data_IF_117469469820
#
_entry.id   IF_117469469820
#
_cell.length_a   1.000
_cell.length_b   1.000
_cell.length_c   1.000
_cell.angle_alpha   90.00
_cell.angle_beta   90.00
_cell.angle_gamma   90.00
#
_symmetry.space_group_name_H-M   'P 1'
#
loop_
_entity.id
_entity.type
_entity.pdbx_description
1 polymer ?
#
# COMPACT_ATOMS: atom_id res chain seq x y z
N UNK A 1 -1.34 2.39 -5.13
CA UNK A 1 -0.23 2.28 -4.55
C UNK A 1 0.05 3.43 -5.21
N UNK A 2 1.56 4.18 -4.09
CA UNK A 2 2.30 5.44 -4.82
C UNK A 2 3.21 5.26 -5.07
N UNK A 3 4.02 6.03 -5.68
CA UNK A 3 5.36 5.73 -6.35
C UNK A 3 6.15 6.86 -5.42
N UNK A 4 7.08 5.94 -4.60
CA UNK A 4 7.58 6.60 -3.66
C UNK A 4 8.66 8.24 -3.62
N UNK A 5 8.71 9.31 -3.34
CA UNK A 5 9.78 10.07 -3.53
C UNK A 5 10.08 10.72 -4.61
N UNK A 6 8.33 10.63 -5.36
CA UNK A 6 8.41 11.58 -6.57
C UNK A 6 8.38 13.31 -6.63
N UNK A 7 8.34 13.89 -5.51
CA UNK A 7 8.56 14.87 -5.08
C UNK A 7 10.07 15.61 -5.10
N UNK A 8 10.77 14.73 -5.10
CA UNK A 8 12.26 15.00 -5.47
C UNK A 8 12.69 14.97 -7.72
N UNK A 9 11.66 14.54 -8.12
CA UNK A 9 12.12 14.21 -9.56
C UNK A 9 11.31 15.28 -10.43
N UNK A 10 10.41 16.62 -9.62
CA UNK A 10 9.80 17.76 -10.59
C UNK A 10 10.50 18.07 -11.28
N UNK A 11 10.75 18.77 -12.38
CA UNK A 11 11.13 19.97 -12.87
C UNK A 11 10.54 21.08 -13.36
N UNK A 12 10.54 22.23 -13.39
CA UNK A 12 10.00 23.54 -14.35
C UNK A 12 8.73 23.10 -14.17
N UNK A 13 8.15 22.67 -12.66
CA UNK A 13 6.70 22.31 -13.14
C UNK A 13 5.73 21.15 -13.91
N UNK A 14 7.10 20.66 -14.28
CA UNK A 14 6.77 19.44 -15.26
C UNK A 14 6.05 18.14 -14.27
N UNK A 15 5.10 17.62 -14.37
CA UNK A 15 4.89 16.37 -13.95
C UNK A 15 5.85 15.20 -14.77
N UNK A 16 6.33 14.81 -13.72
CA UNK A 16 7.45 13.27 -14.67
C UNK A 16 6.42 12.26 -15.05
N UNK A 17 6.38 11.90 -16.22
CA UNK A 17 5.67 10.97 -17.11
C UNK A 17 6.27 9.57 -16.37
N UNK A 18 5.34 8.95 -15.67
CA UNK A 18 5.46 7.81 -14.97
C UNK A 18 5.16 6.59 -15.76
N UNK A 19 5.79 5.48 -15.89
CA UNK A 19 5.84 4.60 -16.98
C UNK A 19 5.58 3.27 -15.24
N UNK A 20 4.54 2.16 -15.38
CA UNK A 20 4.14 1.36 -14.57
C UNK A 20 4.90 -0.25 -15.20
N UNK A 21 5.05 -0.98 -14.39
CA UNK A 21 5.52 -2.41 -14.19
C UNK A 21 5.45 -3.19 -13.48
N UNK A 22 4.22 -4.83 -14.14
CA UNK A 22 4.73 -5.52 -12.54
C UNK A 22 5.43 -6.59 -13.14
N UNK A 23 6.44 -6.85 -12.64
CA UNK A 23 7.19 -7.90 -12.60
C UNK A 23 8.26 -7.85 -13.75
N UNK A 24 8.69 -6.91 -14.11
CA UNK A 24 9.11 -6.46 -15.35
C UNK A 24 8.66 -6.32 -16.70
N UNK A 25 7.26 -7.10 -16.41
CA UNK A 25 6.40 -6.89 -17.55
C UNK A 25 5.65 -5.27 -17.86
N UNK A 26 5.67 -4.93 -19.26
CA UNK A 26 5.25 -4.04 -19.67
C UNK A 26 3.44 -4.18 -19.99
N UNK A 27 2.48 -3.47 -20.33
CA UNK A 27 1.34 -3.58 -20.55
C UNK A 27 0.35 -3.61 -19.18
N UNK A 28 0.95 -2.65 -17.79
CA UNK A 28 0.11 -2.96 -17.08
C UNK A 28 -1.59 -2.67 -17.27
N UNK A 29 -1.27 -1.42 -17.64
CA UNK A 29 -2.30 0.04 -18.28
C UNK A 29 -2.98 -0.46 -19.14
N UNK A 30 -2.74 -2.08 -19.87
CA UNK A 30 -3.64 -2.58 -20.71
C UNK A 30 -5.02 -3.57 -19.73
N UNK A 31 -4.77 -3.14 -19.32
CA UNK A 31 -5.82 -3.83 -18.29
C UNK A 31 -6.37 -3.18 -17.25
N UNK A 32 -7.56 -2.47 -17.59
CA UNK A 32 -8.53 -1.31 -17.11
C UNK A 32 -8.71 -1.21 -15.99
N UNK A 33 -8.44 -2.24 -14.98
CA UNK A 33 -8.66 -2.70 -13.65
C UNK A 33 -7.85 -1.67 -13.38
N UNK A 34 -6.35 -1.52 -13.65
CA UNK A 34 -5.02 -0.59 -13.44
C UNK A 34 -5.54 0.83 -13.90
N UNK A 35 -4.95 2.08 -13.14
CA UNK A 35 -5.31 3.38 -14.12
C UNK A 35 -4.99 4.30 -13.02
N UNK A 36 -3.90 5.45 -13.32
CA UNK A 36 -3.89 6.36 -13.17
C UNK A 36 -4.39 7.42 -12.38
N UNK A 37 -4.32 7.95 -11.42
CA UNK A 37 -5.40 8.77 -10.85
C UNK A 37 -5.09 10.30 -11.57
N UNK A 38 -6.22 10.94 -12.13
CA UNK A 38 -5.76 12.56 -12.63
C UNK A 38 -5.43 13.56 -11.68
N UNK A 39 -5.80 13.25 -10.47
CA UNK A 39 -5.64 14.38 -9.67
C UNK A 39 -4.17 13.70 -8.83
N UNK A 40 -4.08 12.78 -9.15
CA UNK A 40 -2.15 11.93 -8.37
C UNK A 40 -1.72 11.58 -9.11
N UNK A 41 -0.42 11.77 -10.18
CA UNK A 41 -0.77 11.39 -11.61
C UNK A 41 0.80 10.04 -10.81
N UNK A 42 1.14 10.37 -9.66
CA UNK A 42 1.94 9.81 -8.98
C UNK A 42 1.35 8.11 -8.11
N UNK A 43 0.26 8.06 -8.32
CA UNK A 43 -0.62 6.90 -8.12
C UNK A 43 -1.34 5.94 -8.91
N UNK A 44 -0.83 4.58 -8.69
CA UNK A 44 -1.62 3.89 -10.06
C UNK A 44 -2.72 3.20 -8.76
N UNK A 45 -3.79 3.17 -9.15
CA UNK A 45 -5.35 2.24 -8.65
C UNK A 45 -5.26 1.20 -9.22
N UNK A 46 -5.64 -0.06 -8.44
CA UNK A 46 -6.36 -1.12 -8.68
C UNK A 46 -7.75 -1.43 -8.42
N UNK A 47 -8.81 -1.19 -9.35
CA UNK A 47 -10.48 -2.18 -8.87
C UNK A 47 -10.06 -3.18 -9.02
N UNK A 48 -10.98 -3.34 -7.54
CA UNK A 48 -11.58 -5.04 -7.28
C UNK A 48 -10.18 -5.94 -7.45
N UNK A 49 -8.97 -5.05 -6.49
CA UNK A 49 -8.06 -5.89 -6.18
C UNK A 49 -8.00 -7.67 -5.87
N UNK A 50 -7.32 -8.63 -6.63
CA UNK A 50 -7.12 -9.83 -6.00
C UNK A 50 -6.08 -10.78 -5.34
N UNK A 51 -5.81 -11.59 -5.00
CA UNK A 51 -4.48 -12.28 -4.68
C UNK A 51 -3.15 -12.23 -5.68
N UNK A 52 -3.69 -12.39 -7.13
CA UNK A 52 -2.75 -12.22 -8.18
C UNK A 52 -2.74 -11.03 -8.65
N UNK A 53 -2.80 -9.88 -8.02
CA UNK A 53 -2.10 -8.93 -8.23
C UNK A 53 -1.15 -8.41 -6.96
N UNK A 54 -0.59 -9.08 -5.90
CA UNK A 54 0.37 -9.54 -5.12
C UNK A 54 1.22 -9.11 -6.08
N UNK A 55 2.47 -9.11 -5.58
CA UNK A 55 3.78 -9.04 -6.61
C UNK A 55 4.82 -7.84 -6.29
N UNK A 56 5.47 -7.49 -7.34
CA UNK A 56 6.19 -6.36 -7.29
C UNK A 56 6.25 -5.53 -8.26
N UNK A 57 6.29 -4.38 -8.28
CA UNK A 57 5.47 -3.14 -9.10
C UNK A 57 6.41 -2.62 -8.84
N UNK A 58 7.15 -1.85 -10.22
CA UNK A 58 8.24 -0.51 -10.36
C UNK A 58 7.21 0.14 -10.77
N UNK A 59 7.34 1.52 -10.50
CA UNK A 59 7.20 2.65 -11.11
C UNK A 59 8.83 3.33 -11.49
N UNK A 60 8.55 4.11 -12.67
CA UNK A 60 10.06 4.55 -12.94
C UNK A 60 9.49 5.99 -14.22
N UNK A 61 10.35 6.84 -13.80
CA UNK A 61 10.33 7.97 -14.50
C UNK A 61 11.64 8.41 -15.34
N UNK A 62 11.67 9.56 -15.87
CA UNK A 62 12.74 10.44 -16.35
C UNK A 62 13.17 12.07 -15.73
N UNK A 63 14.04 12.40 -15.39
CA UNK A 63 14.71 13.32 -14.80
C UNK A 63 16.14 14.24 -15.11
N UNK A 64 15.84 15.57 -15.68
CA UNK A 64 17.01 16.35 -16.32
C UNK A 64 17.68 16.98 -15.52
N UNK A 65 18.98 16.39 -15.30
CA UNK A 65 19.67 17.14 -14.47
C UNK A 65 21.09 17.53 -15.09
N UNK A 66 21.54 18.46 -15.32
CA UNK A 66 22.44 19.68 -15.95
C UNK A 66 22.63 18.96 -17.53
N UNK A 67 21.29 18.77 -17.78
CA UNK A 67 21.17 18.59 -19.22
C UNK A 67 21.17 17.08 -19.71
N UNK A 68 21.29 16.37 -18.72
CA UNK A 68 20.96 14.91 -19.09
C UNK A 68 19.77 14.46 -18.42
N UNK A 69 19.27 13.54 -19.25
CA UNK A 69 18.17 12.40 -18.67
C UNK A 69 18.81 11.53 -17.78
N UNK A 70 18.21 11.22 -16.49
CA UNK A 70 18.39 10.05 -15.51
C UNK A 70 17.39 8.95 -15.62
N UNK A 71 17.18 8.08 -15.52
CA UNK A 71 15.74 7.14 -15.38
C UNK A 71 15.96 6.95 -14.19
N UNK A 72 15.04 7.11 -13.44
CA UNK A 72 14.45 6.40 -12.13
C UNK A 72 13.75 6.09 -11.59
N UNK A 73 14.20 4.79 -11.11
CA UNK A 73 13.03 3.92 -10.85
C UNK A 73 12.93 3.33 -9.52
N UNK A 74 11.67 3.16 -8.83
CA UNK A 74 11.27 2.65 -7.36
C UNK A 74 10.23 1.14 -7.82
N UNK A 75 10.91 0.44 -6.56
CA UNK A 75 10.04 -0.87 -6.31
C UNK A 75 9.42 -0.64 -5.45
N UNK A 76 7.94 -1.40 -5.37
CA UNK A 76 6.96 -1.51 -4.47
C UNK A 76 6.30 -2.98 -4.77
N UNK A 77 6.80 -3.44 -3.13
CA UNK A 77 6.17 -4.60 -3.21
C UNK A 77 4.71 -4.24 -2.37
N UNK A 78 3.86 -4.95 -3.30
CA UNK A 78 2.42 -4.70 -3.10
C UNK A 78 2.10 -6.21 -2.60
N UNK A 79 1.30 -6.34 -1.18
CA UNK A 79 0.69 -7.31 -1.02
C UNK A 79 -0.90 -7.52 -0.63
N UNK A 80 -1.56 -8.20 -1.25
CA UNK A 80 -2.99 -8.10 -0.92
C UNK A 80 -3.62 -8.96 0.35
N UNK A 81 -4.47 -8.20 1.16
CA UNK A 81 -5.07 -8.98 1.90
C UNK A 81 -6.41 -8.60 1.69
N UNK A 82 -7.34 -9.98 2.08
CA UNK A 82 -8.31 -9.88 2.24
C UNK A 82 -9.17 -9.20 3.63
N UNK A 83 -9.94 -8.47 3.46
CA UNK A 83 -10.89 -7.79 4.35
C UNK A 83 -11.29 -8.85 5.30
N UNK A 84 -10.94 -8.97 6.52
CA UNK A 84 -11.18 -9.43 8.14
C UNK A 84 -12.92 -9.47 7.60
N UNK A 85 -13.52 -10.09 8.17
CA UNK A 85 -15.05 -10.07 8.55
C UNK A 85 -15.25 -9.07 9.29
N UNK A 86 -16.12 -7.49 9.04
CA UNK A 86 -16.29 -7.09 9.96
C UNK A 86 -17.66 -7.64 10.94
N UNK A 87 -16.66 -8.47 11.88
CA UNK A 87 -17.71 -8.93 13.16
C UNK A 87 -17.19 -7.72 14.31
N UNK A 88 -18.14 -7.61 15.11
CA UNK A 88 -18.23 -6.82 16.33
C UNK A 88 -16.74 -7.37 17.42
N UNK A 89 -16.39 -6.64 17.87
CA UNK A 89 -15.52 -7.07 18.39
C UNK A 89 -16.60 -7.93 20.07
N UNK A 90 -16.30 -9.21 20.32
CA UNK A 90 -17.09 -9.94 21.57
C UNK A 90 -16.08 -10.04 22.80
N UNK A 91 -16.64 -9.77 23.69
CA UNK A 91 -15.94 -9.60 25.21
C UNK A 91 -16.43 -10.76 25.66
N UNK A 92 -15.67 -11.97 25.73
CA UNK A 92 -15.44 -13.53 25.82
C UNK A 92 -15.57 -13.64 27.40
N UNK A 93 -14.76 -12.89 28.05
CA UNK A 93 -14.82 -12.85 29.40
C UNK A 93 -14.39 -11.34 30.18
N UNK A 94 -14.61 -10.87 31.48
CA UNK A 94 -16.21 -11.44 31.91
C UNK A 94 -17.59 -11.31 31.29
N UNK A 95 -18.15 -12.17 30.56
CA UNK A 95 -19.90 -11.67 29.91
C UNK A 95 -20.51 -11.12 30.71
N UNK A 96 -20.12 -11.30 32.21
CA UNK A 96 -21.52 -10.47 32.94
C UNK A 96 -21.54 -10.71 34.45
N UNK A 97 -20.39 -11.15 35.09
CA UNK A 97 -19.70 -11.76 36.23
C UNK A 97 -18.69 -10.53 36.80
N UNK A 98 -18.30 -10.76 38.47
CA UNK A 98 -17.38 -10.25 38.99
C UNK A 98 -16.59 -11.49 39.31
N UNK A 99 -15.12 -11.34 39.38
CA UNK A 99 -13.90 -13.05 39.42
C UNK A 99 -13.33 -12.32 40.89
N UNK A 100 -14.00 -13.33 41.83
CA UNK A 100 -13.28 -13.59 43.29
C UNK A 100 -12.48 -14.03 43.64
N UNK A 101 -11.65 -13.38 43.87
CA UNK A 101 -10.06 -13.91 44.48
C UNK A 101 -10.10 -13.82 45.92
N UNK A 102 -9.21 -14.62 46.33
CA UNK A 102 -8.80 -14.55 48.27
C UNK A 102 -7.87 -13.95 48.35
N UNK A 103 -8.14 -13.11 49.88
CA UNK A 103 -6.73 -12.47 50.00
C UNK A 103 -5.38 -13.24 49.83
N UNK A 104 -4.40 -12.01 49.56
CA UNK A 104 -2.90 -12.35 49.56
C UNK A 104 -2.56 -13.67 47.90
N UNK A 105 -3.56 -13.76 47.33
CA UNK A 105 -3.47 -13.93 45.80
C UNK A 105 -3.48 -13.11 44.49
N UNK A 106 -2.71 -13.59 43.47
CA UNK A 106 -3.28 -12.45 42.52
C UNK A 106 -3.86 -12.56 41.64
N UNK A 107 -4.55 -10.92 41.09
CA UNK A 107 -5.55 -11.43 40.12
C UNK A 107 -4.83 -11.88 38.70
N UNK A 108 -5.89 -12.76 38.53
CA UNK A 108 -5.44 -13.61 37.02
C UNK A 108 -5.65 -12.59 36.18
N UNK A 109 -6.01 -11.55 35.65
CA UNK A 109 -5.74 -10.50 34.71
C UNK A 109 -4.36 -9.58 34.68
N UNK A 110 -3.99 -9.34 36.06
CA UNK A 110 -2.50 -8.44 35.94
C UNK A 110 -1.23 -9.52 36.30
N UNK A 111 -0.65 -10.05 34.96
CA UNK A 111 0.67 -10.37 35.22
C UNK A 111 1.54 -9.25 34.67
#
# INVERSE_FOLDING_TARGET
MRCPYMEFFTYENTSPVLQWYKECRTGLLEDKRFQIIKASPHDLKVNNATRNDEGIYICQTSYIYMERWYNVSRVIQLSVRERPPNLPTEILYPKNNSIEVELGKSLPFFK
#
